data_IF_629099414810
#
_entry.id   IF_629099414810
#
_cell.length_a   1.000
_cell.length_b   1.000
_cell.length_c   1.000
_cell.angle_alpha   90.00
_cell.angle_beta   90.00
_cell.angle_gamma   90.00
#
_symmetry.space_group_name_H-M   'P 1'
#
loop_
_entity.id
_entity.type
_entity.pdbx_description
1 polymer ?
#
# COMPACT_ATOMS: atom_id res chain seq x y z
N UNK A 1 -15.97 2.10 -26.84
CA UNK A 1 -15.03 1.62 -25.96
C UNK A 1 -13.76 1.56 -26.71
N UNK A 2 -12.71 1.89 -26.38
CA UNK A 2 -11.57 1.21 -27.20
C UNK A 2 -11.25 -0.33 -26.78
N UNK A 3 -10.95 -1.25 -27.27
CA UNK A 3 -10.68 -3.09 -26.97
C UNK A 3 -9.62 -2.48 -26.97
N UNK A 4 -9.60 -3.24 -25.18
CA UNK A 4 -8.26 -3.16 -24.58
C UNK A 4 -7.55 -4.75 -25.45
N UNK A 5 -6.30 -4.16 -26.31
CA UNK A 5 -5.92 -5.22 -26.61
C UNK A 5 -5.11 -6.28 -25.98
N UNK A 6 -5.88 -7.40 -25.70
CA UNK A 6 -5.61 -8.87 -25.48
C UNK A 6 -4.13 -9.50 -25.58
N UNK A 7 -3.49 -9.09 -24.75
CA UNK A 7 -2.04 -10.00 -24.46
C UNK A 7 -2.72 -11.04 -25.39
N UNK A 8 -1.81 -11.33 -26.36
CA UNK A 8 -1.02 -12.43 -27.44
C UNK A 8 -0.19 -13.20 -26.78
N UNK A 9 -0.30 -14.28 -25.75
CA UNK A 9 1.03 -15.26 -25.81
C UNK A 9 1.82 -15.38 -27.01
N UNK A 10 2.91 -14.91 -27.74
CA UNK A 10 3.25 -15.82 -29.22
C UNK A 10 3.64 -17.01 -28.29
N UNK A 11 2.79 -18.22 -28.80
CA UNK A 11 3.64 -19.55 -28.45
C UNK A 11 4.87 -20.06 -29.40
N UNK A 12 5.86 -20.20 -28.67
CA UNK A 12 7.25 -20.33 -29.37
C UNK A 12 7.28 -21.38 -30.54
N UNK A 13 7.66 -21.30 -31.31
CA UNK A 13 7.42 -22.49 -32.78
C UNK A 13 8.88 -22.71 -32.53
N UNK A 14 8.92 -23.90 -32.33
CA UNK A 14 10.15 -24.72 -32.28
C UNK A 14 10.46 -24.98 -34.04
N UNK A 15 11.59 -24.57 -34.55
CA UNK A 15 12.03 -24.05 -35.64
C UNK A 15 13.77 -23.90 -35.65
N UNK A 16 14.41 -24.69 -36.27
CA UNK A 16 15.79 -24.72 -36.14
C UNK A 16 16.13 -23.52 -37.68
N UNK A 17 16.57 -22.58 -37.71
CA UNK A 17 16.54 -21.31 -38.63
C UNK A 17 16.89 -20.14 -37.93
N UNK A 18 18.36 -19.78 -37.83
CA UNK A 18 18.76 -18.26 -37.09
C UNK A 18 18.35 -17.50 -38.65
N UNK A 19 17.36 -16.54 -38.04
CA UNK A 19 17.64 -15.04 -38.66
C UNK A 19 18.34 -13.95 -37.84
N UNK A 20 19.10 -13.18 -38.52
CA UNK A 20 20.24 -12.47 -37.97
C UNK A 20 19.30 -11.43 -37.27
N UNK A 21 19.32 -11.15 -36.22
CA UNK A 21 18.84 -9.71 -35.55
C UNK A 21 20.07 -8.72 -35.46
N UNK A 22 19.06 -7.48 -35.82
CA UNK A 22 19.69 -6.31 -35.87
C UNK A 22 19.94 -5.86 -34.26
N UNK A 23 20.89 -5.47 -33.64
CA UNK A 23 21.35 -5.56 -32.22
C UNK A 23 20.83 -4.39 -31.65
N UNK A 24 19.54 -4.14 -31.35
CA UNK A 24 19.41 -2.98 -30.36
C UNK A 24 19.67 -3.52 -29.15
N UNK A 25 21.06 -3.01 -28.54
CA UNK A 25 21.67 -3.43 -27.55
C UNK A 25 20.89 -2.35 -26.92
N UNK A 26 20.34 -1.77 -26.42
CA UNK A 26 20.07 -0.68 -25.54
C UNK A 26 21.08 -0.97 -24.52
N UNK A 27 21.76 0.05 -24.54
CA UNK A 27 23.08 0.08 -23.25
C UNK A 27 22.72 0.89 -22.42
N UNK A 28 22.61 -0.66 -21.14
CA UNK A 28 21.88 0.53 -19.74
C UNK A 28 23.49 1.09 -19.61
N UNK A 29 23.55 2.22 -19.65
CA UNK A 29 24.80 2.64 -18.83
C UNK A 29 24.43 3.04 -17.35
N UNK A 30 25.14 2.56 -17.04
CA UNK A 30 25.60 2.50 -15.34
C UNK A 30 26.16 3.88 -15.12
N UNK A 31 25.55 4.30 -13.86
CA UNK A 31 25.49 5.97 -13.75
C UNK A 31 26.97 6.26 -13.31
N UNK A 32 27.74 6.97 -13.63
CA UNK A 32 28.92 7.62 -12.92
C UNK A 32 28.87 7.70 -11.40
N UNK A 33 30.56 7.73 -11.06
CA UNK A 33 30.50 7.29 -9.59
C UNK A 33 30.65 8.93 -8.89
N UNK A 34 30.44 9.99 -9.79
CA UNK A 34 29.96 11.46 -9.50
C UNK A 34 28.78 11.03 -9.14
N UNK A 35 27.70 10.75 -9.81
CA UNK A 35 26.42 10.73 -9.28
C UNK A 35 25.69 10.00 -8.18
N UNK A 36 26.84 8.78 -7.99
CA UNK A 36 26.40 7.70 -6.73
C UNK A 36 26.81 8.38 -5.64
N UNK A 37 28.15 9.17 -5.29
CA UNK A 37 28.61 9.78 -4.12
C UNK A 37 27.51 11.29 -4.19
N UNK A 38 26.66 11.82 -4.66
CA UNK A 38 25.44 12.83 -4.66
C UNK A 38 24.62 11.75 -3.76
N UNK A 39 24.06 10.90 -4.09
CA UNK A 39 23.53 10.26 -3.09
C UNK A 39 23.37 9.86 -2.03
N UNK A 40 24.53 9.81 -1.21
CA UNK A 40 25.17 9.65 -0.47
C UNK A 40 25.12 10.38 0.63
N UNK A 41 24.65 11.56 0.44
CA UNK A 41 24.51 12.58 1.59
C UNK A 41 22.48 13.23 1.49
N UNK A 42 21.46 12.81 0.95
CA UNK A 42 20.60 12.98 0.86
C UNK A 42 19.96 11.99 2.36
N UNK A 43 19.24 12.43 3.11
CA UNK A 43 18.18 11.71 4.21
C UNK A 43 17.31 10.88 3.73
N UNK A 44 17.76 9.82 3.73
CA UNK A 44 17.19 8.47 3.33
C UNK A 44 15.91 8.75 4.43
N UNK A 45 14.87 8.91 4.03
CA UNK A 45 13.41 8.59 4.38
C UNK A 45 12.50 8.11 3.74
N UNK A 46 11.97 7.22 3.70
CA UNK A 46 10.52 6.53 3.11
C UNK A 46 9.62 7.15 3.72
N UNK A 47 8.49 7.00 2.90
CA UNK A 47 6.98 7.22 3.19
C UNK A 47 6.42 5.66 2.82
N UNK A 48 5.64 5.60 3.74
CA UNK A 48 4.76 4.28 3.71
C UNK A 48 3.38 4.50 3.62
N UNK A 49 2.60 4.37 2.46
CA UNK A 49 1.21 5.25 2.42
C UNK A 49 0.07 4.17 2.16
N UNK A 50 -1.03 4.48 2.87
CA UNK A 50 -2.06 3.90 2.69
C UNK A 50 -2.43 4.01 1.37
N UNK A 51 -3.15 3.05 0.69
CA UNK A 51 -3.14 2.65 -0.87
C UNK A 51 -4.30 4.25 -1.55
N UNK A 52 -5.22 4.31 -0.82
CA UNK A 52 -6.14 5.37 -1.21
C UNK A 52 -5.62 6.50 -1.28
N UNK A 53 -4.56 7.11 -0.64
CA UNK A 53 -3.98 8.55 -0.49
C UNK A 53 -2.92 8.48 -1.84
N UNK A 54 -2.15 7.89 -2.38
CA UNK A 54 -2.60 7.84 -3.60
C UNK A 54 -3.05 7.27 -4.98
N UNK A 55 -3.34 6.55 -4.98
CA UNK A 55 -5.01 5.78 -5.36
C UNK A 55 -6.15 5.64 -4.85
N UNK A 56 -7.09 7.32 -5.31
CA UNK A 56 -8.24 7.39 -4.61
C UNK A 56 -9.15 6.52 -5.10
N UNK A 57 -9.26 5.80 -6.42
CA UNK A 57 -10.20 5.06 -6.71
C UNK A 57 -10.60 3.38 -6.29
N UNK A 58 -9.26 2.79 -5.14
CA UNK A 58 -9.33 2.13 -4.26
C UNK A 58 -10.41 2.45 -3.12
N UNK A 59 -11.06 3.16 -2.65
CA UNK A 59 -11.84 4.02 -1.57
C UNK A 59 -13.07 3.59 -2.55
N UNK A 60 -14.09 3.30 -1.28
CA UNK A 60 -15.70 3.17 -1.02
C UNK A 60 -15.91 4.01 -1.98
N UNK A 61 -17.00 3.57 -2.85
CA UNK A 61 -17.79 4.86 -3.47
C UNK A 61 -18.59 5.30 -3.06
N UNK A 62 -18.51 6.61 -3.17
CA UNK A 62 -19.81 7.72 -2.50
C UNK A 62 -19.01 8.47 -1.15
N UNK A 63 -18.12 8.00 -0.83
CA UNK A 63 -17.13 8.81 -0.02
C UNK A 63 -16.35 9.74 -0.39
N UNK A 64 -16.13 10.65 0.39
CA UNK A 64 -15.03 11.79 -0.09
C UNK A 64 -13.56 11.23 -0.40
N UNK A 65 -13.30 11.48 -1.03
CA UNK A 65 -11.45 11.03 -1.49
C UNK A 65 -11.04 11.57 -0.93
N UNK A 66 -9.74 10.76 -0.06
CA UNK A 66 -8.78 11.11 0.91
C UNK A 66 -8.02 12.03 -0.16
N UNK A 67 -7.33 13.33 0.74
CA UNK A 67 -6.95 14.10 -0.02
C UNK A 67 -5.34 13.74 -0.36
N UNK A 68 -5.15 13.18 -1.41
CA UNK A 68 -3.77 12.91 -2.12
C UNK A 68 -2.07 13.61 -1.16
N UNK A 69 -1.82 12.51 -0.96
CA UNK A 69 -0.34 12.98 -0.16
C UNK A 69 0.02 13.19 -1.63
N UNK A 70 0.78 14.27 -1.52
CA UNK A 70 1.75 14.51 -2.87
C UNK A 70 2.98 14.24 -2.39
N UNK A 71 3.71 13.46 -3.14
CA UNK A 71 4.65 12.48 -3.27
C UNK A 71 5.56 12.83 -3.85
N UNK A 72 5.75 14.03 -5.00
CA UNK A 72 6.47 14.70 -5.75
C UNK A 72 7.77 14.78 -5.16
N UNK A 73 8.77 13.86 -5.71
CA UNK A 73 10.38 13.86 -4.90
C UNK A 73 10.71 12.92 -3.86
N UNK A 74 9.43 12.91 -3.15
CA UNK A 74 9.62 11.79 -1.92
C UNK A 74 10.03 10.20 -2.54
N UNK A 75 10.26 9.55 -1.83
CA UNK A 75 11.17 8.51 -1.80
C UNK A 75 9.79 7.36 -0.65
N UNK A 76 8.40 6.85 -1.88
CA UNK A 76 7.09 6.06 -1.44
C UNK A 76 6.93 4.44 -1.52
N UNK A 77 6.39 4.03 -0.73
CA UNK A 77 6.19 2.92 -0.81
C UNK A 77 4.10 2.98 -0.35
N UNK A 78 3.69 2.69 -1.52
CA UNK A 78 2.61 2.40 -1.52
C UNK A 78 1.37 1.15 -0.87
N UNK A 79 0.89 0.99 -0.20
CA UNK A 79 0.38 -0.17 0.78
C UNK A 79 -0.43 -1.02 -0.10
N UNK A 80 -0.87 -2.26 0.17
CA UNK A 80 -1.77 -2.59 -0.09
C UNK A 80 -3.40 -1.86 0.27
N UNK A 81 -4.49 -1.73 -0.56
CA UNK A 81 -6.00 -2.16 0.40
C UNK A 81 -6.23 -3.24 0.64
N UNK A 82 -6.32 -3.38 2.26
CA UNK A 82 -6.54 -4.88 2.82
C UNK A 82 -8.32 -4.83 2.30
N UNK A 83 -9.07 -4.14 2.50
CA UNK A 83 -10.28 -4.09 2.05
C UNK A 83 -10.97 -4.43 0.57
N UNK A 84 -9.87 -3.65 -0.31
CA UNK A 84 -10.17 -3.83 -1.78
C UNK A 84 -9.93 -5.42 -2.02
N UNK A 85 -9.07 -5.66 -1.56
CA UNK A 85 -8.06 -7.05 -1.48
C UNK A 85 -8.94 -8.25 -1.40
N UNK A 86 -9.51 -7.98 0.06
CA UNK A 86 -10.36 -8.76 0.85
C UNK A 86 -11.76 -8.68 0.02
N UNK A 87 -12.58 -7.59 0.16
CA UNK A 87 -14.16 -7.46 0.02
C UNK A 87 -14.26 -7.09 -1.20
N UNK A 88 -13.15 -7.05 -2.31
CA UNK A 88 -13.34 -6.44 -3.50
C UNK A 88 -13.71 -4.91 -3.59
N UNK A 89 -13.82 -4.21 -5.34
CA UNK A 89 -13.98 -2.80 -5.51
C UNK A 89 -15.94 -2.65 -5.49
N UNK A 90 -16.18 -3.80 -5.66
CA UNK A 90 -17.82 -3.66 -5.19
C UNK A 90 -18.35 -3.55 -3.45
N UNK A 91 -17.78 -3.33 -2.36
CA UNK A 91 -17.94 -3.69 -1.13
C UNK A 91 -19.18 -2.40 -0.79
N UNK A 92 -19.48 -2.88 0.26
CA UNK A 92 -20.05 -1.45 1.04
C UNK A 92 -19.21 -1.09 2.32
N UNK A 93 -19.89 -0.12 2.54
CA UNK A 93 -19.39 0.48 4.14
C UNK A 93 -18.63 -0.26 4.94
N UNK A 94 -17.89 -0.48 5.84
CA UNK A 94 -17.43 -1.73 6.50
C UNK A 94 -16.97 -0.82 8.21
N UNK A 95 -16.82 -1.28 9.11
CA UNK A 95 -16.03 -0.96 10.16
C UNK A 95 -15.22 -2.15 10.75
N UNK A 96 -14.74 -1.34 11.58
CA UNK A 96 -13.09 -2.15 12.77
C UNK A 96 -14.10 -3.30 13.15
N UNK A 97 -15.10 -3.35 13.56
CA UNK A 97 -16.02 -4.82 14.57
C UNK A 97 -15.99 -5.46 13.39
N UNK A 98 -16.20 -5.53 11.84
CA UNK A 98 -17.17 -6.01 11.07
C UNK A 98 -15.37 -6.66 10.79
N UNK A 99 -14.28 -6.01 10.76
CA UNK A 99 -13.33 -6.40 9.94
C UNK A 99 -12.32 -7.05 10.79
N UNK A 100 -12.89 -7.02 12.04
CA UNK A 100 -11.84 -7.62 13.47
C UNK A 100 -12.23 -8.56 13.73
N UNK A 101 -11.62 -9.89 12.85
CA UNK A 101 -11.94 -11.36 12.79
C UNK A 101 -10.73 -11.94 12.62
N UNK A 102 -10.57 -13.28 13.24
CA UNK A 102 -9.32 -13.97 12.80
C UNK A 102 -8.89 -14.19 11.06
N UNK A 103 -9.77 -14.04 10.75
CA UNK A 103 -9.36 -14.41 9.09
C UNK A 103 -8.75 -13.30 8.43
N UNK A 104 -9.73 -12.03 8.74
CA UNK A 104 -8.90 -11.28 8.10
C UNK A 104 -7.40 -10.46 8.79
N UNK A 105 -7.32 -10.54 9.76
CA UNK A 105 -6.15 -10.36 10.91
C UNK A 105 -4.95 -11.12 9.86
N UNK A 106 -4.98 -12.64 9.76
CA UNK A 106 -4.28 -13.61 9.20
C UNK A 106 -4.32 -12.85 7.88
N UNK A 107 -5.04 -12.11 6.97
CA UNK A 107 -4.87 -11.94 5.74
C UNK A 107 -4.23 -10.42 5.64
N UNK A 108 -4.12 -9.74 7.16
CA UNK A 108 -3.71 -8.41 7.01
C UNK A 108 -2.18 -8.53 7.08
N UNK A 109 -2.01 -9.64 7.74
CA UNK A 109 -0.42 -9.85 8.12
C UNK A 109 0.19 -10.72 6.76
N UNK A 110 -0.03 -11.40 6.00
CA UNK A 110 0.11 -12.17 4.63
C UNK A 110 0.27 -11.20 4.00
N UNK A 111 -0.84 -10.02 3.58
CA UNK A 111 -0.40 -9.22 2.56
C UNK A 111 0.71 -7.69 2.82
N UNK A 112 1.30 -7.99 4.24
CA UNK A 112 1.95 -6.85 4.86
C UNK A 112 3.90 -7.38 5.04
N UNK A 113 3.60 -8.93 4.99
CA UNK A 113 5.03 -9.71 5.25
C UNK A 113 6.26 -9.18 4.36
N UNK A 114 6.24 -9.38 3.14
CA UNK A 114 7.17 -9.11 1.79
C UNK A 114 7.37 -7.45 2.17
N UNK A 115 6.74 -6.48 2.55
CA UNK A 115 6.54 -4.82 2.92
C UNK A 115 7.37 -4.71 4.51
N UNK A 116 7.00 -5.99 5.06
CA UNK A 116 7.96 -5.73 6.45
C UNK A 116 9.32 -6.42 6.29
N UNK A 117 9.38 -7.40 5.46
CA UNK A 117 10.43 -7.60 4.89
C UNK A 117 11.78 -6.92 4.45
N UNK A 118 11.09 -5.81 3.74
CA UNK A 118 11.57 -4.70 2.52
C UNK A 118 12.03 -3.16 3.47
N UNK A 119 11.20 -3.32 4.54
CA UNK A 119 11.10 -2.20 5.50
C UNK A 119 12.31 -2.54 6.84
N UNK A 120 12.57 -3.87 7.11
CA UNK A 120 13.35 -3.83 7.93
C UNK A 120 14.87 -4.02 7.69
N UNK A 121 15.24 -4.46 5.99
CA UNK A 121 16.02 -4.24 5.17
C UNK A 121 16.58 -2.71 5.33
N UNK A 122 15.59 -1.87 4.91
CA UNK A 122 15.73 -0.52 4.23
C UNK A 122 16.27 0.36 6.26
N UNK A 123 15.59 -0.40 7.30
CA UNK A 123 15.77 0.57 8.46
C UNK A 123 17.51 -0.06 8.36
N UNK A 124 17.71 -1.61 8.06
CA UNK A 124 19.45 -1.61 8.77
C UNK A 124 20.13 -0.84 7.77
N UNK A 125 19.59 -0.79 7.02
CA UNK A 125 20.79 0.36 6.11
C UNK A 125 20.60 1.85 6.36
N UNK A 126 19.81 2.12 7.52
CA UNK A 126 19.78 3.73 7.70
C UNK A 126 18.89 4.40 7.41
N UNK A 127 17.60 3.61 6.65
CA UNK A 127 16.57 4.56 6.04
C UNK A 127 15.71 4.88 6.96
N UNK A 128 15.33 5.91 6.94
CA UNK A 128 14.01 6.15 8.08
C UNK A 128 12.75 6.03 7.92
N UNK A 129 11.76 5.35 8.47
CA UNK A 129 10.46 4.81 7.78
C UNK A 129 9.45 5.77 8.71
N UNK A 130 8.73 6.60 7.83
CA UNK A 130 7.24 7.25 8.26
C UNK A 130 6.32 6.67 7.51
N UNK A 131 5.21 6.11 8.02
CA UNK A 131 3.99 5.27 7.67
C UNK A 131 2.65 6.65 8.49
N UNK A 132 1.86 6.85 6.41
CA UNK A 132 0.83 7.44 6.72
C UNK A 132 -0.42 7.01 6.22
N UNK A 133 -1.55 6.85 7.43
CA UNK A 133 -2.78 6.36 7.29
C UNK A 133 -3.62 6.91 6.51
N UNK A 134 -4.89 6.48 6.72
CA UNK A 134 -5.92 6.93 6.00
C UNK A 134 -6.84 7.01 7.39
N UNK A 135 -7.04 8.39 8.11
CA UNK A 135 -8.03 8.42 8.94
C UNK A 135 -9.53 7.83 8.86
N UNK A 136 -9.91 7.19 9.47
CA UNK A 136 -11.72 6.72 9.76
C UNK A 136 -11.59 5.50 8.99
N UNK A 137 -10.62 4.91 8.32
CA UNK A 137 -10.37 3.78 8.09
C UNK A 137 -10.37 2.87 8.85
N UNK A 138 -11.24 1.45 8.63
CA UNK A 138 -11.32 0.73 9.55
C UNK A 138 -10.21 -0.37 9.80
N UNK A 139 -9.29 0.02 8.64
CA UNK A 139 -8.00 -0.94 8.32
C UNK A 139 -7.13 0.26 8.62
N UNK A 140 -6.86 1.32 7.68
CA UNK A 140 -5.69 2.05 7.18
C UNK A 140 -5.47 3.19 8.80
N UNK A 141 -7.32 3.18 9.20
CA UNK A 141 -6.85 4.59 10.25
C UNK A 141 -5.56 3.88 11.36
N UNK A 142 -4.85 5.48 11.47
CA UNK A 142 -3.91 5.28 12.39
C UNK A 142 -4.49 6.11 14.08
N UNK A 143 -5.02 6.97 14.13
CA UNK A 143 -5.24 7.53 15.39
C UNK A 143 -6.95 7.40 15.62
N UNK A 144 -7.63 7.07 14.27
CA UNK A 144 -8.90 7.28 14.62
C UNK A 144 -9.20 6.37 13.42
N UNK A 145 -10.37 5.45 13.92
CA UNK A 145 -10.97 4.42 12.70
C UNK A 145 -12.64 4.36 13.50
N UNK A 146 -13.52 3.92 12.60
CA UNK A 146 -14.62 4.10 11.88
C UNK A 146 -15.01 2.35 12.68
N UNK A 147 -15.91 2.62 13.99
CA UNK A 147 -16.96 1.36 14.50
C UNK A 147 -18.45 1.77 14.63
N UNK A 148 -18.53 0.81 14.88
CA UNK A 148 -19.96 -0.02 15.08
C UNK A 148 -20.75 -0.74 14.02
N UNK A 149 -21.90 -0.54 13.21
CA UNK A 149 -22.37 -0.81 12.55
C UNK A 149 -23.33 -2.20 13.23
N UNK A 150 -24.56 -2.13 13.36
CA UNK A 150 -25.33 -3.03 13.51
C UNK A 150 -25.80 -4.61 12.81
N UNK A 151 -25.01 -5.55 13.90
CA UNK A 151 -25.24 -6.50 13.21
C UNK A 151 -26.41 -7.14 12.02
N UNK A 152 -25.81 -7.78 10.88
CA UNK A 152 -27.32 -7.86 10.17
C UNK A 152 -27.80 -7.42 8.72
N UNK A 153 -29.02 -7.04 8.55
CA UNK A 153 -29.34 -6.33 6.97
C UNK A 153 -29.90 -5.07 7.93
N UNK A 154 -29.04 -4.14 7.08
CA UNK A 154 -29.84 -2.49 7.48
C UNK A 154 -29.90 -2.26 5.95
N UNK A 155 -30.93 -1.02 6.00
CA UNK A 155 -30.51 -0.16 5.17
C UNK A 155 -29.50 1.09 5.10
N UNK A 156 -29.78 1.54 6.40
CA UNK A 156 -28.87 2.85 6.57
C UNK A 156 -27.21 1.96 7.46
N UNK A 157 -26.43 2.84 6.96
CA UNK A 157 -25.08 2.01 8.18
C UNK A 157 -24.28 2.85 8.91
N UNK A 158 -24.85 3.23 10.04
CA UNK A 158 -24.95 3.77 11.31
C UNK A 158 -23.56 3.50 11.53
N UNK A 159 -22.56 4.02 11.87
CA UNK A 159 -21.31 3.95 12.28
C UNK A 159 -20.74 5.47 13.40
N UNK A 160 -19.68 4.93 14.42
CA UNK A 160 -19.51 6.22 14.96
C UNK A 160 -17.59 6.08 14.50
N UNK A 161 -17.28 6.65 15.77
CA UNK A 161 -15.44 6.96 15.71
C UNK A 161 -14.94 6.50 17.31
N UNK A 162 -13.85 5.55 16.73
CA UNK A 162 -12.82 5.39 17.67
C UNK A 162 -11.61 5.78 17.75
N UNK A 163 -11.52 6.39 18.91
CA UNK A 163 -9.84 6.92 18.57
C UNK A 163 -9.03 5.66 18.90
N UNK A 164 -8.51 4.55 18.48
CA UNK A 164 -7.60 3.75 18.07
C UNK A 164 -7.29 3.48 16.26
N UNK A 165 -6.11 2.71 16.37
CA UNK A 165 -5.79 1.94 15.03
C UNK A 165 -6.83 1.24 14.11
N UNK A 166 -6.85 1.04 13.03
CA UNK A 166 -7.60 -0.17 11.91
C UNK A 166 -6.81 -1.39 12.33
N UNK A 167 -7.60 -2.09 12.04
CA UNK A 167 -6.94 -3.82 11.76
C UNK A 167 -5.61 -4.02 11.12
N UNK A 168 -5.90 -3.07 9.93
CA UNK A 168 -4.38 -3.42 9.27
C UNK A 168 -3.06 -2.83 10.12
N UNK A 169 -3.21 -1.33 10.48
CA UNK A 169 -2.64 -0.26 10.98
C UNK A 169 -1.86 -1.55 12.39
N UNK A 170 -3.30 -1.79 13.33
CA UNK A 170 -2.38 -2.73 13.96
C UNK A 170 -1.95 -3.69 14.17
N UNK A 171 -1.83 -4.69 12.96
CA UNK A 171 -0.67 -5.27 12.76
C UNK A 171 0.54 -5.12 11.80
N UNK A 172 0.74 -3.97 11.52
CA UNK A 172 1.84 -3.54 10.74
C UNK A 172 2.55 -3.33 11.96
N UNK A 173 1.79 -2.23 12.96
CA UNK A 173 2.83 -1.78 14.54
C UNK A 173 3.38 -3.08 14.99
N UNK A 174 2.24 -4.08 15.44
CA UNK A 174 2.59 -5.18 15.84
C UNK A 174 3.86 -5.73 15.07
N UNK A 175 4.16 -6.40 13.61
CA UNK A 175 5.24 -6.64 12.65
C UNK A 175 6.31 -5.91 13.05
N UNK A 176 6.25 -4.71 12.35
CA UNK A 176 7.17 -3.71 13.11
C UNK A 176 8.12 -3.55 14.29
N UNK A 177 7.24 -3.37 15.26
CA UNK A 177 7.82 -3.85 16.45
C UNK A 177 8.52 -5.09 16.85
N UNK A 178 7.76 -5.64 16.70
CA UNK A 178 8.54 -7.28 16.66
C UNK A 178 9.67 -8.15 16.22
N UNK A 179 10.17 -7.41 14.79
CA UNK A 179 11.59 -6.85 14.49
C UNK A 179 12.58 -5.78 14.76
N UNK A 180 11.83 -5.00 15.68
CA UNK A 180 12.65 -4.01 16.14
C UNK A 180 13.18 -2.92 14.85
N UNK A 181 12.32 -2.68 14.35
CA UNK A 181 12.29 -1.92 13.14
C UNK A 181 11.35 -0.46 13.70
N UNK A 182 12.35 0.52 13.60
CA UNK A 182 11.87 1.94 14.34
C UNK A 182 10.90 3.07 13.05
N UNK A 183 10.15 3.05 13.57
CA UNK A 183 9.19 3.88 12.39
C UNK A 183 8.65 5.24 13.12
N UNK A 184 7.99 6.14 12.77
CA UNK A 184 6.99 7.13 12.62
C UNK A 184 5.78 6.86 11.70
N UNK A 185 5.02 7.28 12.88
CA UNK A 185 3.16 7.00 12.00
C UNK A 185 2.31 7.92 12.33
N UNK A 186 1.36 8.08 11.55
CA UNK A 186 0.68 9.22 11.74
C UNK A 186 -0.79 8.80 10.69
N UNK A 187 -1.84 9.81 10.62
CA UNK A 187 -3.10 10.12 9.65
C UNK A 187 -2.86 11.02 8.97
N UNK A 188 -3.28 11.10 7.71
CA UNK A 188 -3.02 11.64 6.73
C UNK A 188 -3.66 12.83 7.46
N UNK A 189 -3.20 14.27 6.77
CA UNK A 189 -4.54 15.23 7.53
C UNK A 189 -5.55 15.51 6.89
N UNK A 190 -6.82 15.88 7.57
CA UNK A 190 -7.95 15.99 7.39
C UNK A 190 -8.21 17.70 7.43
N UNK A 191 -8.19 17.95 5.95
CA UNK A 191 -9.01 19.25 6.06
C UNK A 191 -10.55 19.32 6.61
#
# INVERSE_FOLDING_TARGET
MKKLETYNSRAIPNSSAAPESPANSRKYTVPDKTELEKTENMPKEILVLGHCLLNPLARVKGVRPALPVDTKGANDIQLPCPESMYLGMRRREVTKDQLDHPSYRRFCREIFTPLADMLEDLAANGVSIRIIGVPKSPSCGVRITSVGGEPGKSKEFHHSHAQEPGVFMEEIIKELKRRGVKFEIEDASTQ
#
